data_IF_184304766303
#
_entry.id   IF_184304766303
#
_cell.length_a   1.000
_cell.length_b   1.000
_cell.length_c   1.000
_cell.angle_alpha   90.00
_cell.angle_beta   90.00
_cell.angle_gamma   90.00
#
_symmetry.space_group_name_H-M   'P 1'
#
loop_
_entity.id
_entity.type
_entity.pdbx_description
1 polymer ?
#
# COMPACT_ATOMS: atom_id res chain seq x y z
N UNK A 1 -9.88 -4.04 -14.09
CA UNK A 1 -10.41 -2.82 -13.54
C UNK A 1 -12.10 -2.64 -12.51
N UNK A 2 -12.60 -3.60 -12.45
CA UNK A 2 -13.22 -3.55 -11.15
C UNK A 2 -13.00 -3.85 -9.70
N UNK A 3 -12.01 -4.15 -9.79
CA UNK A 3 -11.34 -4.08 -8.14
C UNK A 3 -10.80 -3.33 -7.55
N UNK A 4 -10.24 -2.02 -8.08
CA UNK A 4 -9.69 -1.34 -7.79
C UNK A 4 -10.94 0.12 -7.53
N UNK A 5 -11.99 0.07 -8.21
CA UNK A 5 -12.91 0.69 -7.51
C UNK A 5 -13.68 0.16 -6.75
N UNK A 6 -13.88 -1.23 -6.55
CA UNK A 6 -15.10 -1.48 -5.60
C UNK A 6 -13.63 -1.24 -4.28
N UNK A 7 -12.63 -1.19 -3.98
CA UNK A 7 -11.10 -1.36 -3.21
C UNK A 7 -11.63 -0.21 -2.43
N UNK A 8 -11.78 1.03 -3.32
CA UNK A 8 -12.05 2.57 -3.25
C UNK A 8 -13.09 2.64 -2.31
N UNK A 9 -13.93 2.64 -2.88
CA UNK A 9 -15.83 2.33 -2.32
C UNK A 9 -15.61 1.77 -1.10
N UNK A 10 -15.27 0.59 -0.64
CA UNK A 10 -14.65 0.12 0.46
C UNK A 10 -14.15 0.44 1.82
N UNK A 11 -13.05 0.91 1.18
CA UNK A 11 -12.10 2.12 1.91
C UNK A 11 -12.40 3.90 3.13
N UNK A 12 -13.50 4.29 1.38
CA UNK A 12 -14.11 5.40 1.73
C UNK A 12 -15.50 5.02 2.13
N UNK A 13 -16.44 3.68 2.84
CA UNK A 13 -17.59 3.35 2.86
C UNK A 13 -18.33 4.30 2.91
N UNK A 14 -18.21 4.12 1.30
CA UNK A 14 -18.87 4.71 0.00
C UNK A 14 -20.33 3.04 -0.33
N UNK A 15 -20.50 2.09 0.50
CA UNK A 15 -21.27 1.31 0.44
C UNK A 15 -22.51 1.22 1.26
N UNK A 16 -23.37 1.01 0.81
CA UNK A 16 -25.01 1.44 1.30
C UNK A 16 -25.58 0.33 2.47
N UNK A 17 -24.36 -0.51 2.90
CA UNK A 17 -24.42 -1.33 4.30
C UNK A 17 -23.96 -1.37 5.29
N UNK A 18 -24.09 -1.21 6.61
CA UNK A 18 -23.61 -1.24 8.00
C UNK A 18 -22.29 -2.59 8.42
N UNK A 19 -21.11 -2.46 8.72
CA UNK A 19 -19.93 -3.21 9.24
C UNK A 19 -20.82 -4.72 9.61
N UNK A 20 -21.50 -4.85 10.06
CA UNK A 20 -22.38 -6.25 10.39
C UNK A 20 -23.07 -6.57 9.64
N UNK A 21 -23.42 -6.32 8.48
CA UNK A 21 -24.46 -6.72 7.53
C UNK A 21 -23.93 -7.83 6.87
N UNK A 22 -24.38 -8.93 6.95
CA UNK A 22 -24.43 -10.24 5.86
C UNK A 22 -23.86 -10.04 4.58
N UNK A 23 -24.34 -8.90 3.85
CA UNK A 23 -24.24 -8.45 2.66
C UNK A 23 -22.46 -7.76 2.36
N UNK A 24 -22.65 -6.74 3.59
CA UNK A 24 -21.17 -6.60 3.42
C UNK A 24 -20.08 -7.58 3.93
N UNK A 25 -20.33 -8.30 4.58
CA UNK A 25 -19.70 -9.38 4.76
C UNK A 25 -19.39 -9.75 3.28
N UNK A 26 -20.25 -10.20 2.47
CA UNK A 26 -20.40 -11.13 1.28
C UNK A 26 -19.69 -9.97 0.50
N UNK A 27 -19.83 -9.10 0.62
CA UNK A 27 -18.91 -8.37 -0.62
C UNK A 27 -17.86 -8.09 -0.08
N UNK A 28 -17.09 -7.95 0.92
CA UNK A 28 -15.83 -8.30 1.08
C UNK A 28 -15.15 -9.86 0.62
N UNK A 29 -15.77 -10.64 0.76
CA UNK A 29 -15.40 -11.98 0.41
C UNK A 29 -15.54 -12.44 -1.16
N UNK A 30 -15.72 -11.38 -1.85
CA UNK A 30 -16.42 -11.37 -3.05
C UNK A 30 -14.96 -10.29 -3.85
N UNK A 31 -14.89 -9.53 -2.89
CA UNK A 31 -13.62 -8.34 -3.49
C UNK A 31 -12.09 -9.05 -2.83
N UNK A 32 -12.16 -9.79 -2.25
CA UNK A 32 -10.90 -10.91 -1.77
C UNK A 32 -10.96 -11.71 -2.85
N UNK A 33 -11.65 -12.15 -3.67
CA UNK A 33 -11.46 -12.98 -4.93
C UNK A 33 -11.37 -12.16 -5.78
N UNK A 34 -11.86 -11.37 -6.36
CA UNK A 34 -11.62 -10.75 -7.36
C UNK A 34 -10.46 -10.29 -7.18
N UNK A 35 -9.61 -9.84 -5.93
CA UNK A 35 -8.25 -9.38 -5.95
C UNK A 35 -7.25 -10.43 -6.04
N UNK A 36 -7.45 -12.03 -5.88
CA UNK A 36 -6.98 -12.90 -6.06
C UNK A 36 -6.54 -13.20 -7.54
N UNK A 37 -7.28 -13.09 -8.30
CA UNK A 37 -8.20 -13.09 -10.02
C UNK A 37 -7.15 -12.47 -10.84
N UNK A 38 -6.89 -11.37 -10.12
CA UNK A 38 -6.87 -9.93 -10.67
C UNK A 38 -4.46 -9.92 -10.41
N UNK A 39 -4.39 -10.80 -9.32
CA UNK A 39 -2.80 -10.90 -9.29
C UNK A 39 -2.33 -12.09 -10.08
N UNK A 40 -2.90 -13.27 -10.27
CA UNK A 40 -2.49 -14.61 -10.84
C UNK A 40 -1.34 -14.73 -10.43
N UNK A 41 0.07 -14.59 -11.19
CA UNK A 41 1.37 -14.83 -10.65
C UNK A 41 2.01 -13.63 -10.13
N UNK A 42 1.36 -12.37 -10.34
CA UNK A 42 2.36 -11.27 -9.39
C UNK A 42 2.52 -11.48 -8.10
N UNK A 43 3.24 -10.53 -7.41
CA UNK A 43 3.44 -10.91 -6.11
C UNK A 43 2.55 -9.72 -5.40
N UNK A 44 2.35 -8.71 -5.97
CA UNK A 44 1.61 -7.17 -4.84
C UNK A 44 0.56 -6.18 -5.98
N UNK A 45 0.22 -5.73 -5.23
CA UNK A 45 -0.40 -4.50 -6.24
C UNK A 45 -0.13 -3.34 -5.46
N UNK A 46 0.51 -2.12 -5.45
CA UNK A 46 0.93 -0.94 -5.02
C UNK A 46 0.03 -0.01 -5.02
N UNK A 47 -0.32 0.78 -3.91
CA UNK A 47 -0.98 2.52 -4.39
C UNK A 47 -0.49 3.09 -3.82
N UNK A 48 0.47 4.15 -4.68
CA UNK A 48 1.48 5.09 -4.21
C UNK A 48 1.28 6.71 -4.84
N UNK A 49 0.63 7.30 -3.99
CA UNK A 49 1.43 8.86 -4.09
C UNK A 49 2.23 9.51 -4.96
N UNK A 50 2.12 10.00 -6.65
CA UNK A 50 3.46 10.60 -7.14
C UNK A 50 3.46 11.83 -6.72
N UNK A 51 4.52 12.62 -6.38
CA UNK A 51 4.55 14.54 -6.27
C UNK A 51 5.02 14.78 -7.93
N UNK A 52 4.58 15.58 -8.70
CA UNK A 52 5.01 15.81 -9.61
C UNK A 52 4.82 17.62 -9.23
N UNK A 53 5.94 18.72 -10.02
CA UNK A 53 5.67 19.62 -9.40
C UNK A 53 4.51 20.74 -9.60
N UNK A 54 3.69 20.01 -10.40
CA UNK A 54 2.32 21.14 -10.26
C UNK A 54 0.88 20.24 -9.57
N UNK A 55 1.15 18.70 -9.52
CA UNK A 55 0.26 18.01 -9.12
C UNK A 55 0.47 16.72 -8.19
N UNK A 56 -0.76 16.23 -7.71
CA UNK A 56 -0.31 14.75 -6.69
C UNK A 56 -1.28 13.98 -7.45
N UNK A 57 -0.71 12.79 -7.88
CA UNK A 57 -1.42 11.64 -8.61
C UNK A 57 -1.38 10.72 -7.87
N UNK A 58 -1.82 9.57 -8.44
CA UNK A 58 -2.25 8.29 -7.79
C UNK A 58 -1.43 7.12 -8.60
N UNK A 59 -0.36 6.37 -8.26
CA UNK A 59 -0.01 5.56 -9.60
C UNK A 59 -0.36 4.20 -9.09
N UNK A 60 -0.40 3.54 -9.98
CA UNK A 60 -0.89 1.56 -9.74
C UNK A 60 0.23 0.92 -10.01
N UNK A 61 1.20 0.39 -9.74
CA UNK A 61 2.48 -0.60 -9.80
C UNK A 61 1.91 -2.20 -9.50
N UNK A 62 2.33 -3.06 -10.30
CA UNK A 62 1.24 -4.62 -10.35
C UNK A 62 -0.06 -4.44 -11.46
N UNK A 63 0.14 -4.26 -12.12
CA UNK A 63 -0.99 -3.98 -13.41
C UNK A 63 -0.14 -4.43 -14.60
N UNK A 64 1.08 -3.85 -14.21
CA UNK A 64 1.69 -3.83 -16.00
C UNK A 64 3.20 -3.66 -15.43
N UNK A 65 3.88 -3.68 -16.30
CA UNK A 65 5.90 -3.82 -16.13
C UNK A 65 6.00 -2.16 -15.84
N UNK A 66 5.55 -1.33 -16.14
CA UNK A 66 4.98 0.29 -15.25
C UNK A 66 3.99 0.47 -15.00
N UNK A 67 3.85 1.33 -13.82
CA UNK A 67 3.18 1.94 -12.83
C UNK A 67 2.15 2.79 -13.64
N UNK A 68 0.68 2.83 -13.25
CA UNK A 68 -0.16 2.91 -14.22
C UNK A 68 -0.68 4.49 -13.18
N UNK A 69 -0.96 5.34 -14.25
CA UNK A 69 -1.94 6.32 -13.18
C UNK A 69 -3.14 5.64 -13.05
N UNK A 70 -4.03 6.32 -11.52
CA UNK A 70 -5.55 5.52 -11.40
C UNK A 70 -6.37 5.73 -12.35
N UNK A 71 -5.77 6.95 -12.61
CA UNK A 71 -7.03 7.91 -14.28
C UNK A 71 -7.32 6.21 -15.16
N UNK A 72 -6.19 5.58 -15.38
CA UNK A 72 -6.52 4.75 -16.65
C UNK A 72 -7.05 3.73 -16.33
N UNK A 73 -7.20 3.04 -14.73
CA UNK A 73 -7.53 1.83 -14.15
C UNK A 73 -8.46 2.36 -13.77
N UNK A 74 -9.30 3.23 -13.89
CA UNK A 74 -10.59 3.96 -13.74
C UNK A 74 -11.75 4.33 -14.99
N UNK A 75 -12.95 3.59 -15.19
CA UNK A 75 -13.71 4.40 -16.07
C UNK A 75 -14.04 5.88 -15.59
N UNK A 76 -14.10 6.43 -16.76
CA UNK A 76 -14.12 7.86 -16.99
C UNK A 76 -14.85 8.84 -16.10
N UNK A 77 -16.21 7.84 -15.69
CA UNK A 77 -17.17 8.71 -14.72
C UNK A 77 -17.02 8.55 -13.64
N UNK A 78 -16.37 7.07 -13.08
CA UNK A 78 -15.86 7.43 -12.19
C UNK A 78 -14.55 7.88 -11.39
N UNK A 79 -13.75 8.17 -12.30
CA UNK A 79 -12.33 9.36 -12.15
C UNK A 79 -12.48 10.46 -11.54
N UNK A 80 -12.89 11.16 -11.68
CA UNK A 80 -13.45 12.82 -11.32
C UNK A 80 -14.08 12.89 -9.44
N UNK A 81 -14.88 11.22 -9.24
CA UNK A 81 -15.58 11.59 -8.00
C UNK A 81 -14.75 10.88 -7.22
N UNK A 82 -14.10 9.31 -7.68
CA UNK A 82 -12.92 9.04 -6.69
C UNK A 82 -11.67 8.91 -6.26
N UNK A 83 -11.05 9.78 -7.44
CA UNK A 83 -9.57 10.00 -7.39
C UNK A 83 -9.53 11.60 -6.36
N UNK A 84 -10.00 12.37 -6.20
CA UNK A 84 -9.66 13.44 -4.97
C UNK A 84 -10.00 12.75 -4.38
N UNK A 85 -11.19 11.75 -3.62
CA UNK A 85 -11.53 11.60 -2.40
C UNK A 85 -10.64 10.34 -1.79
N UNK A 86 -10.04 9.60 -3.24
CA UNK A 86 -8.62 8.82 -2.38
C UNK A 86 -7.58 9.65 -2.03
N UNK A 87 -7.04 10.48 -2.87
CA UNK A 87 -6.41 10.86 -2.13
C UNK A 87 -6.07 11.90 -1.08
N UNK A 88 -7.51 12.37 -0.64
CA UNK A 88 -7.67 12.93 0.73
C UNK A 88 -7.90 11.86 1.52
N UNK A 89 -8.00 10.42 1.51
CA UNK A 89 -7.53 9.06 2.24
C UNK A 89 -6.36 9.35 2.41
N UNK A 90 -5.60 8.97 1.64
CA UNK A 90 -3.99 8.94 2.16
C UNK A 90 -3.60 10.06 2.68
N UNK A 91 -3.83 11.67 2.67
CA UNK A 91 -3.92 12.99 3.44
C UNK A 91 -4.36 12.37 5.17
N UNK A 92 -5.74 11.94 4.98
CA UNK A 92 -6.29 11.27 6.48
C UNK A 92 -5.40 10.26 7.21
N UNK A 93 -4.78 9.81 6.16
CA UNK A 93 -3.76 8.58 6.82
C UNK A 93 -2.38 8.53 7.23
N UNK A 94 -1.90 10.23 6.34
CA UNK A 94 -0.41 11.03 6.20
C UNK A 94 0.07 9.36 5.61
N UNK A 95 -0.42 8.87 4.75
CA UNK A 95 -0.51 7.43 3.69
C UNK A 95 0.47 8.24 2.15
N UNK A 96 1.94 7.76 1.91
CA UNK A 96 2.07 7.76 0.63
C UNK A 96 2.27 6.75 -0.12
N UNK A 97 2.24 5.17 0.67
CA UNK A 97 1.84 4.15 -0.37
C UNK A 97 1.38 3.27 0.66
N UNK A 98 0.24 2.12 0.08
CA UNK A 98 -0.03 0.77 0.56
C UNK A 98 0.34 -0.18 -0.31
N UNK A 99 0.49 -1.38 0.25
CA UNK A 99 0.68 -2.68 -1.49
C UNK A 99 0.44 -4.16 -0.59
N UNK A 100 -0.72 -4.48 -1.03
CA UNK A 100 -1.37 -5.65 -0.91
C UNK A 100 -0.54 -7.01 -1.65
N UNK A 101 -0.38 -7.80 -0.65
CA UNK A 101 0.67 -9.14 -1.40
C UNK A 101 -0.57 -10.20 -1.79
N UNK A 102 0.08 -10.85 -2.86
CA UNK A 102 -1.10 -11.82 -3.43
C UNK A 102 -1.34 -12.72 -2.38
N UNK A 103 -0.33 -13.14 -1.23
CA UNK A 103 -0.49 -13.98 -0.48
C UNK A 103 -1.27 -13.76 0.75
N UNK A 104 -2.07 -12.43 0.71
CA UNK A 104 -3.10 -12.34 1.73
C UNK A 104 -4.18 -12.98 1.93
N UNK A 105 -4.36 -13.17 3.19
CA UNK A 105 -5.43 -14.32 3.26
C UNK A 105 -7.48 -13.11 3.66
N UNK A 106 -8.26 -14.06 3.05
CA UNK A 106 -9.52 -13.37 3.09
C UNK A 106 -9.81 -12.65 4.59
N UNK A 107 -9.46 -13.11 5.42
CA UNK A 107 -9.51 -12.79 6.80
C UNK A 107 -8.52 -11.25 6.70
N UNK A 108 -7.82 -11.66 6.67
CA UNK A 108 -6.41 -10.63 6.97
C UNK A 108 -6.96 -9.45 6.21
N UNK A 109 -7.21 -9.83 4.95
CA UNK A 109 -7.95 -8.63 3.44
C UNK A 109 -8.83 -7.74 4.29
N UNK A 110 -10.04 -8.88 5.08
CA UNK A 110 -11.11 -7.99 5.51
C UNK A 110 -10.86 -7.40 6.84
N UNK A 111 -9.95 -7.55 7.82
CA UNK A 111 -9.47 -7.09 8.80
C UNK A 111 -9.02 -5.81 8.30
N UNK A 112 -7.96 -5.39 7.49
CA UNK A 112 -7.47 -4.51 6.75
C UNK A 112 -8.32 -3.47 6.36
N UNK A 113 -8.99 -3.65 5.70
CA UNK A 113 -10.49 -3.09 5.00
C UNK A 113 -11.13 -2.62 6.04
N UNK A 114 -11.69 -2.65 6.80
CA UNK A 114 -12.35 -2.76 8.16
C UNK A 114 -11.48 -1.82 8.93
N UNK A 115 -10.21 -1.50 9.33
CA UNK A 115 -9.45 -0.97 9.89
C UNK A 115 -9.00 0.49 9.33
N UNK A 116 -9.12 0.21 7.78
CA UNK A 116 -8.62 1.69 7.02
C UNK A 116 -9.87 2.26 6.44
N UNK A 117 -11.11 1.72 6.42
CA UNK A 117 -12.15 2.37 6.77
C UNK A 117 -12.80 3.73 7.36
N UNK A 118 -12.20 3.29 8.91
CA UNK A 118 -12.68 4.27 9.87
C UNK A 118 -11.64 5.47 9.70
N UNK A 119 -12.09 6.68 10.80
CA UNK A 119 -11.44 7.57 10.21
C UNK A 119 -9.72 7.35 11.53
N UNK A 120 -8.75 7.49 11.22
CA UNK A 120 -7.92 7.78 12.63
C UNK A 120 -8.65 8.57 13.62
N UNK A 121 -8.01 7.86 14.59
CA UNK A 121 -8.78 8.74 16.15
C UNK A 121 -8.01 9.87 16.04
N UNK A 122 -8.90 11.09 16.10
CA UNK A 122 -8.72 12.13 16.24
C UNK A 122 -7.74 12.78 17.67
N UNK A 123 -6.61 12.73 17.47
CA UNK A 123 -5.54 13.63 18.70
C UNK A 123 -3.97 13.52 18.77
N UNK A 124 -3.88 14.47 18.56
CA UNK A 124 -2.20 14.87 18.46
C UNK A 124 -1.09 14.63 17.73
N UNK A 125 -0.40 15.31 16.57
CA UNK A 125 0.47 14.90 15.65
C UNK A 125 0.58 13.94 15.23
N UNK A 126 1.41 14.16 13.55
CA UNK A 126 1.45 13.16 13.12
C UNK A 126 2.15 12.15 13.57
N UNK A 127 3.32 12.26 14.18
CA UNK A 127 4.19 10.91 14.51
C UNK A 127 3.82 10.13 15.31
N UNK A 128 2.64 10.52 15.99
CA UNK A 128 1.88 9.55 16.79
C UNK A 128 0.88 8.44 15.78
N UNK A 129 0.54 8.97 14.99
CA UNK A 129 -0.22 8.55 13.87
C UNK A 129 0.37 7.41 13.20
N UNK A 130 1.69 7.18 12.62
CA UNK A 130 2.41 6.31 12.20
C UNK A 130 2.97 5.27 13.52
N UNK A 131 3.08 5.54 14.38
CA UNK A 131 3.28 4.26 15.55
C UNK A 131 1.57 3.80 15.68
N UNK A 132 0.50 4.30 15.39
CA UNK A 132 -0.50 3.65 16.20
C UNK A 132 -1.37 2.93 15.13
N UNK A 133 -1.00 3.41 13.62
CA UNK A 133 -0.85 2.58 12.52
C UNK A 133 -0.52 1.15 12.51
N UNK A 134 1.08 1.62 13.04
CA UNK A 134 2.18 0.21 13.17
C UNK A 134 1.23 -0.65 14.13
N UNK A 135 1.28 -0.62 15.30
CA UNK A 135 0.57 -0.97 16.48
C UNK A 135 -0.86 -1.64 16.02
N UNK A 136 -1.72 -0.96 15.31
CA UNK A 136 -3.05 -1.72 14.96
C UNK A 136 -2.80 -2.50 13.94
N UNK A 137 -1.44 -2.65 13.06
CA UNK A 137 -1.50 -3.67 12.22
C UNK A 137 -0.73 -4.80 13.14
N UNK A 138 0.34 -4.42 13.77
CA UNK A 138 0.77 -5.71 14.81
C UNK A 138 -0.76 -6.43 15.32
N UNK A 139 -1.47 -5.69 16.14
CA UNK A 139 -2.05 -6.10 16.88
C UNK A 139 -3.54 -7.15 16.60
N UNK A 140 -3.90 -6.88 15.06
CA UNK A 140 -4.45 -7.19 14.49
C UNK A 140 -4.00 -8.10 13.59
N UNK A 141 -2.68 -8.74 13.15
CA UNK A 141 -1.94 -9.61 12.73
C UNK A 141 -1.91 -9.25 11.16
N UNK A 142 -2.14 -7.73 10.64
CA UNK A 142 -2.12 -7.30 9.37
C UNK A 142 -0.59 -7.45 8.80
N UNK A 143 -0.19 -8.17 7.91
CA UNK A 143 0.89 -9.18 8.03
C UNK A 143 1.67 -8.44 6.22
N UNK A 144 0.52 -9.02 5.19
CA UNK A 144 0.65 -9.18 4.00
C UNK A 144 0.54 -7.51 3.05
N UNK A 145 0.41 -6.51 4.24
CA UNK A 145 0.25 -5.43 3.74
C UNK A 145 1.30 -4.17 4.16
N UNK A 146 1.63 -4.10 3.16
CA UNK A 146 2.93 -2.80 3.21
C UNK A 146 2.60 -1.24 3.55
N UNK A 147 3.21 -0.59 4.27
CA UNK A 147 2.75 1.11 4.26
C UNK A 147 3.85 1.71 4.28
N UNK A 148 3.65 3.15 3.45
CA UNK A 148 4.45 3.71 3.64
C UNK A 148 3.92 5.39 4.02
N UNK A 149 4.64 5.91 5.37
CA UNK A 149 4.03 7.30 5.59
C UNK A 149 5.06 8.23 5.36
N UNK A 150 4.50 9.40 4.72
CA UNK A 150 5.14 10.94 4.56
C UNK A 150 6.61 10.95 5.57
N UNK A 151 6.47 10.82 7.00
CA UNK A 151 7.17 10.34 8.18
C UNK A 151 8.54 9.26 7.55
N UNK A 152 8.03 8.21 6.82
CA UNK A 152 8.54 7.23 7.08
C UNK A 152 9.87 7.44 5.72
N UNK A 153 9.56 8.80 4.85
CA UNK A 153 10.61 9.03 3.79
C UNK A 153 11.80 8.47 4.31
N UNK A 154 12.85 8.00 3.68
CA UNK A 154 14.32 7.69 3.60
C UNK A 154 14.84 8.60 2.73
N UNK A 155 15.94 9.42 3.20
CA UNK A 155 16.63 10.19 2.90
C UNK A 155 15.99 11.20 2.19
N UNK A 156 15.36 12.07 3.03
CA UNK A 156 14.55 13.42 2.16
C UNK A 156 15.46 14.57 1.73
N UNK A 157 16.76 14.42 2.42
CA UNK A 157 17.79 15.57 2.60
C UNK A 157 18.65 15.18 1.24
N UNK A 158 18.67 13.87 0.68
CA UNK A 158 19.32 13.52 -0.07
C UNK A 158 18.98 13.51 -1.66
N UNK A 159 19.46 13.75 -2.58
CA UNK A 159 18.54 13.83 -4.52
C UNK A 159 18.73 12.23 -4.95
N UNK A 160 17.65 11.64 -4.61
CA UNK A 160 17.30 10.45 -4.69
C UNK A 160 15.93 9.96 -5.48
N UNK A 161 16.45 9.52 -6.74
CA UNK A 161 15.07 9.34 -7.15
C UNK A 161 13.87 8.50 -6.47
N UNK A 162 12.59 9.57 -7.20
CA UNK A 162 11.19 9.07 -5.88
C UNK A 162 11.15 7.58 -5.50
N UNK A 163 10.97 6.53 -6.48
CA UNK A 163 11.16 4.96 -7.07
C UNK A 163 11.83 4.49 -5.68
N UNK A 164 13.66 4.89 -5.76
CA UNK A 164 14.28 4.81 -4.88
C UNK A 164 13.85 5.05 -3.15
N UNK A 165 13.58 6.46 -2.85
CA UNK A 165 13.31 6.66 -1.92
C UNK A 165 11.95 5.44 -1.53
N UNK A 166 10.92 5.71 -1.94
CA UNK A 166 9.90 4.80 -1.77
C UNK A 166 9.97 3.09 -1.30
N UNK A 167 11.16 2.54 -2.27
CA UNK A 167 11.67 1.88 -2.15
C UNK A 167 12.53 0.95 -0.72
N UNK A 168 13.45 2.06 -0.92
CA UNK A 168 14.00 2.06 0.45
C UNK A 168 13.26 2.60 2.04
N UNK A 169 12.07 3.01 1.95
CA UNK A 169 11.32 3.83 2.90
C UNK A 169 10.63 2.46 2.94
N UNK A 170 9.84 1.57 2.19
CA UNK A 170 9.28 0.48 2.49
C UNK A 170 9.90 -1.00 3.38
N UNK A 171 11.06 -1.03 2.70
CA UNK A 171 11.99 -2.08 3.09
C UNK A 171 12.23 -1.92 4.64
N UNK A 172 12.50 -0.41 4.86
CA UNK A 172 12.65 -0.11 6.16
C UNK A 172 11.12 -0.33 7.26
N UNK A 173 10.13 0.14 6.63
CA UNK A 173 8.94 -0.54 7.05
C UNK A 173 9.04 -1.79 7.51
N UNK A 174 9.04 -2.44 6.22
CA UNK A 174 8.55 -4.05 6.43
C UNK A 174 9.52 -4.89 7.15
N UNK A 175 11.20 -4.00 7.31
CA UNK A 175 11.86 -4.35 8.52
C UNK A 175 11.51 -4.30 9.88
N UNK A 176 10.79 -2.82 10.32
CA UNK A 176 10.16 -2.65 11.67
C UNK A 176 9.34 -3.64 12.32
N UNK A 177 8.16 -4.15 11.23
CA UNK A 177 7.76 -5.67 11.17
C UNK A 177 8.29 -6.96 11.68
N UNK A 178 9.70 -6.83 11.49
CA UNK A 178 10.41 -8.34 12.01
C UNK A 178 9.97 -8.66 13.21
N UNK A 179 10.30 -7.96 14.47
CA UNK A 179 9.85 -7.71 15.52
C UNK A 179 8.24 -8.91 15.60
N UNK A 180 7.93 -8.58 15.35
CA UNK A 180 6.52 -9.56 15.47
C UNK A 180 6.55 -10.84 15.15
N UNK A 181 7.35 -11.19 14.78
CA UNK A 181 8.07 -13.07 14.20
C UNK A 181 8.96 -13.00 14.98
N UNK A 182 9.02 -13.08 16.46
CA UNK A 182 9.65 -13.79 17.27
C UNK A 182 8.48 -14.60 18.42
N UNK A 183 9.06 -15.81 18.04
CA UNK A 183 7.80 -17.05 17.98
C UNK A 183 7.20 -17.84 16.51
N UNK A 184 8.14 -17.37 15.33
CA UNK A 184 7.73 -18.41 13.87
C UNK A 184 8.48 -19.06 13.77
N UNK A 185 8.28 -20.47 13.41
CA UNK A 185 9.23 -21.36 13.08
C UNK A 185 10.39 -20.75 12.03
N UNK A 186 11.63 -21.30 12.38
CA UNK A 186 12.90 -20.83 10.86
C UNK A 186 12.56 -20.63 9.72
N UNK A 187 11.50 -21.71 9.26
CA UNK A 187 11.17 -21.91 8.15
C UNK A 187 9.76 -20.86 7.76
N UNK A 188 8.99 -19.83 8.71
CA UNK A 188 8.13 -19.38 8.42
C UNK A 188 9.33 -17.91 8.56
N UNK A 189 10.08 -17.85 9.09
CA UNK A 189 10.60 -16.53 8.87
C UNK A 189 11.59 -16.94 7.83
N UNK A 190 11.91 -17.93 7.08
CA UNK A 190 13.01 -17.53 6.04
C UNK A 190 11.88 -16.87 4.53
N UNK A 191 10.34 -18.09 4.88
CA UNK A 191 9.52 -18.03 4.09
C UNK A 191 9.30 -16.03 4.13
N UNK A 192 8.98 -15.27 5.19
CA UNK A 192 8.44 -13.91 5.47
C UNK A 192 9.74 -13.22 4.80
N UNK A 193 10.99 -13.84 5.44
CA UNK A 193 12.36 -12.76 5.01
C UNK A 193 12.19 -12.59 3.30
N UNK A 194 11.93 -13.99 2.44
CA UNK A 194 12.03 -13.74 0.86
C UNK A 194 10.72 -12.84 0.51
N UNK A 195 9.41 -12.73 0.78
CA UNK A 195 8.13 -12.25 0.75
C UNK A 195 8.46 -10.67 1.09
N UNK A 196 9.35 -10.15 2.07
CA UNK A 196 9.15 -9.11 2.39
C UNK A 196 10.54 -8.20 1.82
N UNK A 197 11.61 -9.13 1.16
CA UNK A 197 13.12 -8.07 0.74
C UNK A 197 12.68 -8.33 -0.48
N UNK A 198 12.18 -9.40 -1.03
CA UNK A 198 12.23 -9.63 -3.14
C UNK A 198 11.54 -8.63 -3.70
N UNK A 199 10.60 -8.49 -3.08
CA UNK A 199 9.91 -7.35 -4.03
C UNK A 199 9.95 -6.00 -3.67
N UNK A 200 10.67 -5.92 -2.63
CA UNK A 200 11.63 -4.36 -2.41
C UNK A 200 12.68 -4.10 -2.97
N UNK A 201 13.88 -5.28 -3.70
CA UNK A 201 15.17 -5.03 -3.68
C UNK A 201 14.64 -5.25 -5.60
N UNK A 202 13.34 -6.11 -6.08
CA UNK A 202 13.24 -6.47 -7.12
C UNK A 202 12.63 -5.01 -8.00
N UNK A 203 12.52 -4.08 -7.32
CA UNK A 203 12.15 -3.02 -7.77
C UNK A 203 12.95 -1.82 -7.88
N UNK A 204 14.50 -2.16 -7.45
CA UNK A 204 15.46 -1.40 -7.58
C UNK A 204 16.38 -1.77 -8.68
N UNK A 205 16.15 -0.72 -9.87
CA UNK A 205 17.19 -1.50 -11.39
C UNK A 205 18.04 -0.65 -10.90
N UNK A 206 19.44 -0.98 -11.07
CA UNK A 206 20.83 -0.67 -10.75
C UNK A 206 21.12 -0.22 -12.31
N UNK A 207 20.86 -0.31 -13.18
CA UNK A 207 20.95 0.78 -14.33
C UNK A 207 20.87 2.11 -14.20
N UNK A 208 20.09 2.69 -13.08
CA UNK A 208 19.69 3.97 -12.67
C UNK A 208 20.29 4.69 -11.75
N UNK A 209 21.18 3.99 -11.00
CA UNK A 209 22.44 4.23 -10.17
C UNK A 209 23.63 4.48 -10.60
N UNK A 210 24.17 4.37 -11.85
CA UNK A 210 25.15 4.29 -12.65
C UNK A 210 25.34 5.37 -13.21
N UNK A 211 24.31 5.68 -14.11
CA UNK A 211 23.92 7.14 -14.57
C UNK A 211 23.83 8.27 -13.69
N UNK A 212 24.43 8.63 -12.51
CA UNK A 212 24.71 9.89 -11.94
C UNK A 212 25.96 10.08 -11.67
N UNK A 213 26.86 9.22 -11.67
CA UNK A 213 28.34 9.31 -11.28
C UNK A 213 28.88 9.59 -13.20
N UNK A 214 28.42 9.85 -14.29
CA UNK A 214 28.75 10.14 -15.53
C UNK A 214 28.68 11.57 -16.24
N UNK A 215 28.56 12.99 -15.33
CA UNK A 215 29.03 13.85 -15.84
C UNK A 215 30.02 14.81 -15.17
N UNK A 216 30.91 14.44 -14.83
CA UNK A 216 32.02 15.14 -14.42
C UNK A 216 33.40 14.40 -15.47
N UNK A 217 33.88 14.73 -16.46
CA UNK A 217 35.03 15.18 -16.97
C UNK A 217 34.80 15.76 -18.38
#
# INVERSE_FOLDING_TARGET
MRFTLALIKTMLRAGYYAPGHPEAKKGLTDLHSEFVLLMGDRAELTYMVTVTADDRAITIDGYDDAPLPLERVMKQDATSLFVPKFLEFFDRWNLLSFSLKATISPEEFHTFLVLMSQPPEASQGTTDAAKRLTQAFLDQHIIHVSTVLNDDIVGKERRLPWRLKMALSRLRRDLRMLPLYKGASPEEIQRIKTQIVEPGLSKISWSTVTSSQQTWI
#
